data_IF_040682635467
#
_entry.id   IF_040682635467
#
_cell.length_a   1.000
_cell.length_b   1.000
_cell.length_c   1.000
_cell.angle_alpha   90.00
_cell.angle_beta   90.00
_cell.angle_gamma   90.00
#
_symmetry.space_group_name_H-M   'P 1'
#
loop_
_entity.id
_entity.type
_entity.pdbx_description
1 polymer ?
#
# COMPACT_ATOMS: atom_id res chain seq x y z
N UNK A 1 6.35 88.63 -50.19
CA UNK A 1 4.94 87.19 -50.13
C UNK A 1 6.15 86.40 -48.82
N UNK A 2 6.30 86.42 -47.60
CA UNK A 2 5.49 86.00 -46.49
C UNK A 2 6.09 84.82 -46.15
N UNK A 3 6.57 84.22 -44.78
CA UNK A 3 5.94 85.08 -43.25
C UNK A 3 7.54 84.21 -42.68
N UNK A 4 7.26 85.32 -41.73
CA UNK A 4 7.38 84.89 -40.03
C UNK A 4 7.76 83.61 -39.49
N UNK A 5 8.70 83.35 -38.42
CA UNK A 5 9.30 84.34 -37.89
C UNK A 5 9.85 83.44 -36.38
N UNK A 6 10.78 84.25 -35.44
CA UNK A 6 11.66 84.12 -34.28
C UNK A 6 12.73 82.97 -33.98
N UNK A 7 13.84 83.57 -33.11
CA UNK A 7 15.02 83.53 -32.62
C UNK A 7 14.94 82.82 -31.37
N UNK A 8 15.78 83.16 -30.27
CA UNK A 8 17.30 82.21 -30.73
C UNK A 8 17.71 81.38 -29.36
N UNK A 9 19.25 81.03 -29.37
CA UNK A 9 19.40 80.77 -27.84
C UNK A 9 20.49 79.61 -28.61
N UNK A 10 21.88 80.01 -28.43
CA UNK A 10 23.02 80.57 -27.83
C UNK A 10 23.45 79.37 -26.63
N UNK A 11 24.54 78.64 -27.53
CA UNK A 11 25.79 78.93 -26.12
C UNK A 11 25.64 77.63 -24.94
N UNK A 12 26.40 76.75 -25.06
CA UNK A 12 27.83 76.52 -24.25
C UNK A 12 28.58 75.11 -24.62
N UNK A 13 29.59 75.09 -24.33
CA UNK A 13 30.78 74.36 -23.87
C UNK A 13 30.69 72.85 -24.13
N UNK A 14 32.26 72.53 -24.90
CA UNK A 14 33.26 72.14 -24.04
C UNK A 14 33.72 70.88 -24.01
N UNK A 15 34.04 70.27 -24.26
CA UNK A 15 35.29 69.09 -23.27
C UNK A 15 34.75 68.07 -23.56
N UNK A 16 36.61 67.36 -23.69
CA UNK A 16 36.46 65.74 -23.12
C UNK A 16 35.82 64.42 -24.07
N UNK A 17 36.71 64.06 -24.98
CA UNK A 17 36.17 62.94 -25.81
C UNK A 17 37.13 62.06 -25.18
N UNK A 18 36.74 61.35 -23.50
CA UNK A 18 37.98 59.92 -23.39
C UNK A 18 37.32 59.10 -24.15
N UNK A 19 38.23 58.19 -24.63
CA UNK A 19 38.42 57.07 -25.25
C UNK A 19 38.30 55.99 -24.80
N UNK A 20 37.28 54.91 -24.86
CA UNK A 20 36.55 53.94 -23.98
C UNK A 20 36.96 52.56 -24.97
N UNK A 21 38.31 52.01 -23.93
CA UNK A 21 38.26 50.38 -25.15
C UNK A 21 37.64 49.51 -24.34
N UNK A 22 36.97 49.27 -25.57
CA UNK A 22 36.15 48.05 -25.41
C UNK A 22 36.65 46.91 -25.25
N UNK A 23 36.77 46.24 -24.20
CA UNK A 23 37.08 44.80 -23.59
C UNK A 23 35.69 43.65 -23.96
N UNK A 24 35.74 42.69 -24.77
CA UNK A 24 34.55 41.79 -24.90
C UNK A 24 34.43 41.03 -23.28
N UNK A 25 33.44 40.89 -22.84
CA UNK A 25 33.19 40.32 -21.90
C UNK A 25 32.17 38.69 -22.20
N UNK A 26 33.51 37.83 -21.99
CA UNK A 26 33.27 36.40 -22.54
C UNK A 26 32.35 36.08 -21.37
N UNK A 27 30.97 35.96 -21.92
CA UNK A 27 30.12 35.23 -21.34
C UNK A 27 30.18 34.10 -21.36
N UNK A 28 30.48 33.36 -19.93
CA UNK A 28 30.63 31.87 -19.39
C UNK A 28 29.10 31.45 -19.77
N UNK A 29 29.33 30.52 -20.63
CA UNK A 29 28.19 29.31 -20.69
C UNK A 29 27.57 28.72 -19.23
N UNK A 30 26.74 29.24 -19.08
CA UNK A 30 26.46 28.42 -17.40
C UNK A 30 25.67 27.32 -18.21
N UNK A 31 26.19 25.52 -17.70
CA UNK A 31 26.18 24.60 -18.44
C UNK A 31 24.43 24.31 -18.40
N UNK A 32 23.49 24.20 -19.21
CA UNK A 32 22.26 24.11 -19.32
C UNK A 32 21.94 23.44 -18.16
N UNK A 33 20.99 23.84 -16.78
CA UNK A 33 20.39 23.13 -15.85
C UNK A 33 19.24 22.25 -16.61
N UNK A 34 19.82 20.71 -16.08
CA UNK A 34 19.11 19.31 -16.42
C UNK A 34 17.31 19.86 -16.29
N UNK A 35 16.72 20.01 -17.43
CA UNK A 35 15.40 19.85 -17.50
C UNK A 35 15.01 18.81 -16.40
N UNK A 36 13.88 19.56 -15.45
CA UNK A 36 13.41 19.32 -14.64
C UNK A 36 12.38 17.76 -15.21
N UNK A 37 13.03 17.06 -14.60
CA UNK A 37 12.40 15.32 -14.91
C UNK A 37 10.95 15.56 -14.39
N UNK A 38 10.15 15.28 -15.20
CA UNK A 38 8.58 15.53 -15.13
C UNK A 38 8.93 14.85 -13.79
N UNK A 39 8.49 15.69 -12.54
CA UNK A 39 7.75 15.70 -11.00
C UNK A 39 5.92 15.54 -10.65
N UNK A 40 5.55 15.16 -12.08
CA UNK A 40 4.30 14.85 -11.62
C UNK A 40 4.29 13.39 -10.42
N UNK A 41 3.65 13.36 -10.02
CA UNK A 41 3.63 12.17 -8.84
C UNK A 41 3.10 10.96 -9.56
N UNK A 42 3.81 9.68 -9.89
CA UNK A 42 3.60 8.39 -10.76
C UNK A 42 2.36 8.13 -9.98
N UNK A 43 1.51 8.00 -10.76
CA UNK A 43 0.07 7.34 -10.65
C UNK A 43 0.08 6.00 -11.22
N UNK A 44 0.86 5.28 -10.94
CA UNK A 44 1.18 4.14 -11.97
C UNK A 44 0.92 2.82 -10.55
N UNK A 45 0.53 1.96 -11.05
CA UNK A 45 0.20 0.48 -10.20
C UNK A 45 1.65 -0.12 -10.11
N UNK A 46 2.42 -0.36 -9.21
CA UNK A 46 3.07 -1.46 -9.03
C UNK A 46 2.53 -3.14 -9.31
N UNK A 47 3.02 -3.83 -10.22
CA UNK A 47 2.52 -4.98 -10.40
C UNK A 47 3.82 -6.08 -10.50
N UNK A 48 3.58 -6.89 -9.49
CA UNK A 48 4.35 -8.41 -9.63
C UNK A 48 4.37 -9.12 -11.06
N UNK A 49 5.35 -9.56 -11.83
CA UNK A 49 5.63 -9.94 -12.73
C UNK A 49 5.05 -11.76 -12.82
N UNK A 50 5.21 -11.97 -11.77
CA UNK A 50 5.23 -13.61 -11.34
C UNK A 50 4.25 -13.75 -10.10
N UNK A 51 3.73 -14.70 -9.41
CA UNK A 51 3.04 -15.42 -8.89
C UNK A 51 3.91 -15.54 -7.39
N UNK A 52 3.39 -15.04 -6.50
CA UNK A 52 4.53 -16.02 -5.35
C UNK A 52 3.68 -17.06 -4.72
N UNK A 53 4.19 -18.09 -4.59
CA UNK A 53 3.39 -19.28 -4.09
C UNK A 53 4.35 -19.50 -2.39
N UNK A 54 3.16 -20.52 -1.49
CA UNK A 54 3.85 -21.56 -0.67
C UNK A 54 3.00 -22.63 -0.80
N UNK A 55 4.04 -23.74 -1.36
CA UNK A 55 3.73 -25.06 -2.24
C UNK A 55 3.42 -25.94 -0.82
N UNK A 56 4.01 -25.41 0.35
CA UNK A 56 3.72 -26.25 1.57
C UNK A 56 1.99 -25.99 1.82
N UNK A 57 0.98 -25.67 1.59
CA UNK A 57 -0.01 -25.10 1.97
C UNK A 57 -1.16 -25.04 0.44
N UNK A 58 -0.59 -25.14 -0.74
CA UNK A 58 -0.66 -24.75 -2.07
C UNK A 58 -1.30 -22.83 -2.09
N UNK A 59 -0.81 -22.53 -1.15
CA UNK A 59 -1.54 -21.18 -1.57
C UNK A 59 -0.42 -20.35 -2.28
N UNK A 60 -1.05 -20.00 -3.29
CA UNK A 60 -0.87 -18.70 -4.58
C UNK A 60 -1.30 -17.41 -4.70
N UNK A 61 -0.58 -16.54 -4.80
CA UNK A 61 -1.11 -14.93 -5.25
C UNK A 61 -0.07 -14.15 -5.74
N UNK A 62 -0.69 -13.39 -6.34
CA UNK A 62 -0.36 -12.13 -7.46
C UNK A 62 0.35 -10.84 -6.51
N UNK A 63 1.07 -10.54 -5.61
CA UNK A 63 1.37 -10.02 -4.90
C UNK A 63 3.15 -9.38 -4.81
N UNK A 64 3.23 -8.11 -4.25
CA UNK A 64 4.50 -7.54 -3.94
C UNK A 64 5.22 -8.45 -2.82
N UNK A 65 4.33 -8.94 -2.02
CA UNK A 65 4.85 -10.03 -0.92
C UNK A 65 3.81 -10.98 -0.58
N UNK A 66 4.36 -12.51 -0.03
CA UNK A 66 3.16 -13.21 0.66
C UNK A 66 4.31 -13.36 2.01
N UNK A 67 3.52 -13.38 3.21
CA UNK A 67 3.61 -13.82 4.61
C UNK A 67 3.11 -14.87 5.25
N UNK A 68 3.15 -16.37 5.56
CA UNK A 68 3.06 -17.11 6.21
C UNK A 68 3.42 -16.92 7.89
N UNK A 69 2.65 -16.71 8.58
CA UNK A 69 2.53 -16.68 9.82
C UNK A 69 1.69 -17.65 10.56
N UNK A 70 3.17 -18.36 11.50
CA UNK A 70 2.48 -19.71 12.18
C UNK A 70 3.10 -19.34 13.23
N UNK A 71 1.90 -19.78 14.54
CA UNK A 71 2.03 -19.98 15.91
C UNK A 71 1.49 -21.18 16.97
N UNK A 72 2.09 -21.47 17.68
CA UNK A 72 1.46 -22.75 18.39
C UNK A 72 0.93 -21.90 19.87
N UNK A 73 -0.27 -22.93 20.09
CA UNK A 73 -0.57 -23.09 21.88
C UNK A 73 0.04 -23.18 22.54
N UNK A 74 0.84 -22.30 23.66
CA UNK A 74 2.02 -23.18 24.61
C UNK A 74 1.86 -22.35 25.60
N UNK A 75 2.55 -23.10 26.78
CA UNK A 75 2.62 -22.78 28.32
C UNK A 75 3.87 -21.25 27.83
N UNK A 76 3.50 -20.64 28.82
CA UNK A 76 4.88 -19.82 28.93
C UNK A 76 5.00 -19.77 30.68
N UNK A 77 6.43 -19.96 31.25
CA UNK A 77 6.57 -19.28 32.04
C UNK A 77 7.66 -17.73 32.31
N UNK A 78 6.95 -17.03 33.57
CA UNK A 78 7.57 -15.89 33.39
C UNK A 78 8.11 -16.01 35.10
N UNK A 79 8.85 -15.51 35.38
CA UNK A 79 9.77 -15.31 36.42
C UNK A 79 9.79 -14.08 37.27
N UNK A 80 9.26 -13.76 38.28
CA UNK A 80 9.25 -12.83 38.86
C UNK A 80 10.34 -12.08 39.69
N UNK A 81 10.59 -10.67 40.42
CA UNK A 81 11.83 -10.47 40.46
C UNK A 81 12.25 -11.00 42.17
N UNK A 82 11.20 -11.30 42.62
CA UNK A 82 10.66 -12.64 44.26
C UNK A 82 11.26 -13.63 44.14
N UNK A 83 11.37 -14.33 42.37
CA UNK A 83 11.78 -15.46 42.29
C UNK A 83 10.58 -16.64 42.21
N UNK A 84 9.27 -15.68 42.54
CA UNK A 84 8.01 -16.23 41.97
C UNK A 84 7.95 -17.17 40.47
N UNK A 85 7.24 -17.53 40.19
CA UNK A 85 7.21 -18.19 38.88
C UNK A 85 5.50 -18.32 38.17
N UNK A 86 5.01 -17.67 37.46
CA UNK A 86 3.64 -17.37 37.04
C UNK A 86 3.75 -18.19 35.31
N UNK A 87 2.64 -18.71 35.40
CA UNK A 87 2.37 -19.88 34.32
C UNK A 87 1.23 -19.30 33.58
N UNK A 88 1.14 -18.78 32.07
CA UNK A 88 0.44 -18.52 31.48
C UNK A 88 0.50 -19.34 30.27
N UNK A 89 -0.69 -19.11 28.81
CA UNK A 89 -1.03 -19.77 27.98
C UNK A 89 -0.84 -19.19 26.99
N UNK A 90 -0.36 -19.11 25.67
CA UNK A 90 -0.14 -18.03 24.68
C UNK A 90 0.50 -18.51 23.51
N UNK A 91 -0.26 -17.59 22.40
CA UNK A 91 0.17 -18.06 20.75
C UNK A 91 1.73 -17.54 20.21
N UNK A 92 2.61 -18.35 20.33
CA UNK A 92 4.27 -18.07 19.81
C UNK A 92 4.24 -18.30 18.75
N UNK A 93 4.90 -17.64 18.24
CA UNK A 93 5.82 -17.89 16.65
C UNK A 93 6.67 -18.68 16.94
N UNK A 94 7.56 -18.97 17.94
CA UNK A 94 8.58 -20.07 17.82
C UNK A 94 8.15 -20.87 19.16
N UNK A 95 9.16 -21.95 19.32
CA UNK A 95 8.99 -23.49 20.18
C UNK A 95 9.49 -22.48 21.75
N UNK A 96 8.35 -22.13 22.60
CA UNK A 96 9.22 -21.73 23.76
C UNK A 96 9.35 -23.05 24.63
N UNK A 97 11.01 -22.67 25.27
CA UNK A 97 11.50 -23.44 26.05
C UNK A 97 11.27 -23.68 27.31
N UNK A 98 10.75 -24.24 28.21
CA UNK A 98 10.59 -23.88 29.76
C UNK A 98 11.92 -24.74 30.56
N UNK A 99 12.43 -23.85 31.32
CA UNK A 99 13.61 -23.92 31.86
C UNK A 99 13.65 -25.29 33.26
N UNK A 100 14.39 -25.88 32.86
CA UNK A 100 14.84 -27.25 33.41
C UNK A 100 14.44 -27.51 34.65
N UNK A 101 14.52 -26.14 35.61
CA UNK A 101 14.37 -26.13 36.92
C UNK A 101 12.58 -25.63 37.47
N UNK A 102 12.43 -25.45 36.09
CA UNK A 102 10.42 -25.60 36.36
C UNK A 102 9.81 -26.43 35.24
N UNK A 103 10.58 -27.88 34.72
CA UNK A 103 9.67 -28.79 34.02
C UNK A 103 9.03 -29.18 35.41
N UNK A 104 8.15 -29.27 34.84
CA UNK A 104 6.87 -30.13 35.64
C UNK A 104 5.73 -31.19 34.82
N UNK A 105 4.94 -32.01 35.11
CA UNK A 105 3.97 -32.92 34.29
C UNK A 105 2.32 -32.18 33.95
N UNK A 106 2.39 -30.78 34.17
CA UNK A 106 0.98 -29.84 34.40
C UNK A 106 1.20 -28.95 32.97
N UNK A 107 2.67 -28.37 32.98
CA UNK A 107 3.04 -27.31 32.31
C UNK A 107 3.80 -27.62 30.93
N UNK A 108 3.64 -29.07 30.14
CA UNK A 108 4.86 -29.81 29.19
C UNK A 108 3.65 -28.91 27.62
N UNK A 109 4.79 -27.87 27.26
CA UNK A 109 4.88 -28.04 25.85
C UNK A 109 5.34 -29.07 24.91
N UNK A 110 5.19 -28.93 23.46
CA UNK A 110 5.39 -30.10 22.78
C UNK A 110 7.05 -29.80 22.17
N UNK A 111 7.27 -30.91 21.87
CA UNK A 111 9.01 -30.99 21.68
C UNK A 111 9.23 -30.28 20.43
N UNK A 112 8.16 -30.48 19.13
CA UNK A 112 8.56 -30.19 18.25
C UNK A 112 7.58 -28.40 17.46
N UNK A 113 7.78 -28.27 17.07
CA UNK A 113 6.78 -26.97 16.14
C UNK A 113 7.00 -27.51 14.45
N UNK A 114 5.79 -27.92 13.89
CA UNK A 114 6.07 -28.89 12.49
C UNK A 114 6.47 -27.82 11.40
N UNK A 115 5.97 -26.76 11.61
CA UNK A 115 5.46 -25.58 10.51
C UNK A 115 6.77 -24.25 10.97
N UNK A 116 6.84 -23.82 10.17
CA UNK A 116 7.63 -22.38 10.57
C UNK A 116 7.00 -21.23 10.12
N UNK A 117 6.95 -19.80 10.26
CA UNK A 117 6.31 -18.78 9.57
C UNK A 117 7.33 -18.48 8.51
N UNK A 118 7.06 -17.91 6.89
CA UNK A 118 7.96 -17.52 6.36
C UNK A 118 7.87 -16.43 5.07
N UNK A 119 8.15 -15.56 4.46
CA UNK A 119 7.93 -14.23 3.46
C UNK A 119 8.32 -14.84 2.44
N UNK A 120 8.01 -14.44 1.27
CA UNK A 120 8.21 -14.09 -0.29
C UNK A 120 8.41 -12.93 -0.58
N UNK A 121 9.14 -12.68 -1.08
CA UNK A 121 8.72 -11.43 -2.07
C UNK A 121 9.06 -11.63 -3.49
N UNK A 122 8.23 -10.83 -4.06
CA UNK A 122 8.50 -10.32 -5.80
C UNK A 122 9.75 -10.31 -6.47
N UNK A 123 10.19 -11.40 -7.19
CA UNK A 123 11.80 -11.12 -7.93
C UNK A 123 11.65 -9.83 -8.81
N UNK A 124 10.47 -9.47 -9.63
CA UNK A 124 10.69 -8.53 -10.61
C UNK A 124 9.31 -7.63 -10.29
N UNK A 125 9.51 -6.93 -10.49
CA UNK A 125 8.09 -5.75 -10.07
C UNK A 125 8.15 -5.05 -11.17
N UNK A 126 7.02 -4.54 -11.92
CA UNK A 126 6.81 -3.34 -12.87
C UNK A 126 6.02 -2.39 -12.49
N UNK A 127 6.29 -0.88 -12.92
CA UNK A 127 5.31 0.21 -13.32
C UNK A 127 5.41 1.04 -14.51
N UNK A 128 4.50 0.88 -14.70
CA UNK A 128 4.00 1.31 -16.43
C UNK A 128 5.25 0.50 -17.24
N UNK A 129 4.73 -0.47 -17.27
CA UNK A 129 6.57 -1.36 -18.10
C UNK A 129 7.78 -1.81 -17.96
N UNK A 130 8.17 -1.03 -16.85
CA UNK A 130 9.35 -0.65 -16.58
C UNK A 130 10.04 -1.48 -15.09
N UNK A 131 10.80 -2.00 -14.94
CA UNK A 131 11.49 -2.55 -13.77
C UNK A 131 11.23 -1.68 -12.62
N UNK A 132 10.96 -2.26 -11.81
CA UNK A 132 11.49 -1.22 -10.12
C UNK A 132 12.16 -1.73 -9.66
N UNK A 133 12.91 -1.19 -8.85
CA UNK A 133 14.04 -1.47 -8.35
C UNK A 133 13.34 -1.79 -7.07
N UNK A 134 14.06 -3.34 -6.20
CA UNK A 134 13.18 -3.61 -4.72
C UNK A 134 13.27 -3.27 -3.33
N UNK A 135 13.96 -1.76 -3.62
CA UNK A 135 14.62 -0.80 -2.61
C UNK A 135 13.33 0.05 -2.54
N UNK A 136 12.33 0.29 -3.43
CA UNK A 136 11.54 1.35 -3.47
C UNK A 136 10.33 0.57 -2.80
N UNK A 137 10.28 -0.69 -2.80
CA UNK A 137 8.64 -1.27 -2.08
C UNK A 137 9.14 -2.10 -1.18
N UNK A 138 10.48 -2.24 -0.69
CA UNK A 138 10.98 -3.23 0.58
C UNK A 138 10.30 -2.60 1.47
N UNK A 139 9.92 -1.24 1.98
CA UNK A 139 9.82 -0.80 3.23
C UNK A 139 8.52 -1.00 3.23
N UNK A 140 7.47 -1.37 2.50
CA UNK A 140 5.81 -1.04 2.79
C UNK A 140 5.77 -2.44 3.73
N UNK A 141 4.88 -1.91 4.73
CA UNK A 141 4.65 -2.25 5.56
C UNK A 141 2.51 -2.93 5.89
N UNK A 142 2.12 -2.43 4.97
CA UNK A 142 0.80 -2.43 4.43
C UNK A 142 0.36 -3.48 3.96
N UNK A 143 0.48 -5.05 5.32
CA UNK A 143 0.08 -6.29 5.48
C UNK A 143 -1.79 -5.86 5.06
N UNK A 144 -2.10 -7.05 4.20
CA UNK A 144 -3.48 -7.52 4.16
C UNK A 144 -3.56 -8.87 4.33
N UNK A 145 -4.41 -9.11 5.40
CA UNK A 145 -4.96 -10.87 5.45
C UNK A 145 -5.15 -11.24 4.16
N UNK A 146 -4.66 -12.81 3.63
CA UNK A 146 -5.29 -13.47 2.64
C UNK A 146 -5.89 -14.70 3.27
N UNK A 147 -7.18 -14.70 2.65
CA UNK A 147 -8.01 -15.68 3.88
C UNK A 147 -7.26 -17.40 2.31
N UNK A 148 -7.30 -18.65 3.40
CA UNK A 148 -7.16 -19.90 3.05
C UNK A 148 -8.09 -20.74 3.69
N UNK A 149 -8.90 -21.05 2.43
CA UNK A 149 -10.09 -21.91 2.44
C UNK A 149 -9.29 -23.91 2.97
N UNK A 150 -9.88 -24.33 3.07
CA UNK A 150 -9.38 -25.71 3.85
C UNK A 150 -9.35 -27.07 3.03
N UNK A 151 -10.71 -26.43 1.85
CA UNK A 151 -10.50 -27.41 0.70
C UNK A 151 -9.83 -27.05 -0.21
N UNK A 152 -8.86 -26.32 -0.39
CA UNK A 152 -7.55 -25.88 -1.03
C UNK A 152 -6.57 -26.49 -0.75
N UNK A 153 -6.39 -27.11 0.49
CA UNK A 153 -4.79 -27.64 0.66
C UNK A 153 -5.17 -28.94 0.31
N UNK A 154 -3.58 -29.43 -0.04
CA UNK A 154 -3.72 -31.36 0.17
C UNK A 154 -4.24 -31.91 1.02
N UNK A 155 -4.76 -33.09 0.80
CA UNK A 155 -6.15 -34.19 1.76
C UNK A 155 -5.03 -33.80 3.14
N UNK A 156 -4.01 -34.70 3.21
CA UNK A 156 -3.00 -35.11 4.46
C UNK A 156 -3.07 -33.73 5.35
N UNK A 157 -3.33 -32.29 4.81
CA UNK A 157 -3.47 -30.88 5.64
C UNK A 157 -4.85 -30.76 5.72
N UNK A 158 -5.97 -30.97 5.02
CA UNK A 158 -7.41 -30.39 4.89
C UNK A 158 -7.69 -31.48 6.16
N UNK A 159 -7.34 -32.63 6.54
CA UNK A 159 -7.63 -33.80 7.63
C UNK A 159 -7.15 -33.16 8.98
N UNK A 160 -6.02 -32.89 8.88
CA UNK A 160 -5.56 -31.64 10.04
C UNK A 160 -6.03 -30.39 10.82
N UNK A 161 -6.30 -29.80 9.23
CA UNK A 161 -6.75 -28.20 9.85
C UNK A 161 -7.94 -27.73 9.09
N UNK A 162 -9.08 -26.92 9.81
CA UNK A 162 -9.89 -26.30 9.54
C UNK A 162 -9.71 -24.97 9.08
N UNK A 163 -10.65 -24.25 8.63
CA UNK A 163 -10.88 -22.88 8.67
C UNK A 163 -11.35 -21.92 9.80
N UNK A 164 -10.66 -20.92 9.72
CA UNK A 164 -11.36 -20.68 10.98
C UNK A 164 -10.75 -18.51 10.95
N UNK A 165 -11.55 -18.10 9.94
CA UNK A 165 -11.34 -16.74 10.50
C UNK A 165 -10.41 -16.00 9.22
N UNK A 166 -10.39 -17.23 8.33
CA UNK A 166 -9.35 -16.87 6.96
C UNK A 166 -7.78 -17.44 7.00
N UNK A 167 -7.62 -17.93 8.51
CA UNK A 167 -7.12 -19.02 8.85
C UNK A 167 -6.53 -20.27 8.79
N UNK A 168 -5.81 -21.55 9.02
CA UNK A 168 -5.50 -22.91 9.32
C UNK A 168 -5.40 -23.19 10.69
N UNK A 169 -6.43 -23.69 11.68
CA UNK A 169 -6.31 -23.92 12.42
C UNK A 169 -6.42 -25.63 13.12
N UNK A 170 -5.58 -26.31 13.81
CA UNK A 170 -5.48 -27.48 14.18
C UNK A 170 -6.38 -28.30 15.25
N UNK A 171 -6.98 -27.29 16.17
CA UNK A 171 -7.97 -28.15 17.28
C UNK A 171 -9.06 -28.44 16.68
N UNK A 172 -9.53 -28.44 18.04
CA UNK A 172 -11.40 -28.98 17.84
C UNK A 172 -11.84 -27.94 18.17
N UNK A 173 -11.79 -26.91 18.98
CA UNK A 173 -12.24 -25.36 19.03
C UNK A 173 -11.37 -24.34 19.52
N UNK A 174 -11.72 -23.50 18.32
CA UNK A 174 -10.44 -22.26 18.27
C UNK A 174 -11.15 -21.35 19.75
N UNK A 175 -12.11 -21.44 20.23
CA UNK A 175 -12.49 -20.42 21.38
C UNK A 175 -11.67 -20.65 22.57
N UNK A 176 -11.56 -22.23 22.73
CA UNK A 176 -10.68 -23.23 23.54
C UNK A 176 -9.18 -23.68 23.21
N UNK A 177 -8.09 -23.26 22.53
CA UNK A 177 -7.47 -23.87 22.25
C UNK A 177 -6.77 -24.97 23.63
N UNK A 178 -6.23 -25.95 22.84
CA UNK A 178 -5.18 -26.70 23.40
C UNK A 178 -3.76 -26.47 23.04
N UNK A 179 -3.04 -26.95 24.36
CA UNK A 179 -1.52 -26.86 24.08
C UNK A 179 -0.95 -27.80 23.18
N UNK A 180 0.02 -27.27 22.10
CA UNK A 180 0.12 -27.76 20.69
C UNK A 180 -0.78 -27.39 19.85
N UNK A 181 -1.74 -26.94 19.79
CA UNK A 181 -3.02 -26.36 18.94
C UNK A 181 -2.05 -25.19 17.82
N UNK A 182 -2.07 -25.50 16.51
CA UNK A 182 -1.45 -24.83 15.07
C UNK A 182 -3.06 -23.68 14.80
N UNK A 183 -1.88 -22.23 14.35
CA UNK A 183 -2.74 -21.50 14.19
C UNK A 183 -1.83 -20.73 13.13
N UNK A 184 -2.23 -20.73 11.73
CA UNK A 184 -1.44 -20.61 10.26
C UNK A 184 -1.98 -19.08 9.68
N UNK A 185 -1.95 -18.25 9.30
CA UNK A 185 -2.30 -17.62 8.76
C UNK A 185 -1.62 -16.65 7.84
N UNK A 186 -2.10 -16.16 6.65
CA UNK A 186 -1.17 -15.53 5.36
C UNK A 186 -1.50 -14.49 5.22
N UNK A 187 -0.87 -13.52 4.43
CA UNK A 187 -0.98 -11.80 4.52
C UNK A 187 -0.38 -11.28 3.32
N UNK A 188 -0.86 -10.28 2.68
CA UNK A 188 0.43 -9.92 1.52
C UNK A 188 0.80 -8.33 1.59
N UNK A 189 1.44 -8.15 0.75
CA UNK A 189 1.61 -7.06 0.64
C UNK A 189 0.99 -6.80 -0.71
N UNK A 190 -0.07 -5.80 -1.05
CA UNK A 190 -0.82 -6.26 -2.27
C UNK A 190 -0.32 -5.59 -3.08
N UNK A 191 -0.29 -5.76 -4.74
CA UNK A 191 0.32 -5.08 -5.91
C UNK A 191 -0.94 -3.36 -5.63
N UNK A 192 -0.43 -2.68 -5.88
CA UNK A 192 -1.01 -1.12 -6.24
C UNK A 192 -0.56 0.05 -6.63
N UNK A 193 -1.41 1.34 -6.19
CA UNK A 193 -0.43 2.47 -6.56
C UNK A 193 0.16 3.00 -5.65
N UNK A 194 1.25 3.93 -5.87
CA UNK A 194 2.29 4.40 -4.96
C UNK A 194 2.41 6.07 -4.86
N UNK A 195 2.65 6.35 -4.28
CA UNK A 195 2.90 7.95 -4.22
C UNK A 195 3.89 8.00 -3.96
N UNK A 196 4.40 9.52 -4.06
CA UNK A 196 6.11 9.88 -3.79
C UNK A 196 6.35 10.43 -5.26
N UNK A 197 8.04 10.97 -5.18
CA UNK A 197 8.88 10.97 -5.98
C UNK A 197 9.54 9.78 -6.29
N UNK A 198 9.74 9.75 -7.74
CA UNK A 198 10.50 8.44 -8.40
C UNK A 198 10.88 8.74 -9.77
N UNK A 199 11.96 8.26 -10.25
CA UNK A 199 13.16 8.58 -11.15
C UNK A 199 13.51 7.77 -12.60
N UNK A 200 13.57 7.83 -13.99
CA UNK A 200 13.45 6.76 -14.42
C UNK A 200 15.18 6.78 -14.96
N UNK A 201 15.56 5.64 -14.12
CA UNK A 201 17.44 6.03 -14.93
C UNK A 201 18.12 4.35 -15.20
N UNK A 202 18.31 4.78 -16.23
CA UNK A 202 18.40 3.49 -17.52
C UNK A 202 17.43 2.91 -17.85
N UNK A 203 16.68 3.22 -17.65
CA UNK A 203 15.05 2.07 -18.14
C UNK A 203 14.19 1.93 -16.84
N UNK A 204 14.99 1.74 -15.79
CA UNK A 204 14.60 1.46 -14.28
C UNK A 204 14.23 2.31 -13.39
N UNK A 205 12.82 2.65 -13.02
CA UNK A 205 12.48 3.18 -11.85
C UNK A 205 13.12 3.26 -9.94
N UNK A 206 13.84 4.15 -9.51
CA UNK A 206 14.19 4.18 -8.75
C UNK A 206 13.77 5.57 -7.27
N UNK A 207 14.24 5.61 -6.82
CA UNK A 207 13.23 6.19 -5.41
C UNK A 207 14.13 7.74 -5.74
N UNK A 208 13.05 8.96 -5.80
CA UNK A 208 13.54 10.44 -5.87
C UNK A 208 14.07 10.61 -4.66
N UNK A 209 14.25 12.10 -4.32
CA UNK A 209 14.46 12.81 -3.15
C UNK A 209 13.84 12.06 -1.99
N UNK A 210 12.35 12.33 -2.11
CA UNK A 210 11.28 12.21 -1.38
C UNK A 210 11.24 10.50 -1.27
N UNK A 211 10.91 9.51 0.01
CA UNK A 211 10.46 8.32 0.04
C UNK A 211 9.15 7.96 -0.37
N UNK A 212 9.39 6.71 -1.26
CA UNK A 212 7.79 6.34 -1.96
C UNK A 212 7.12 5.75 -0.96
N UNK A 213 5.84 6.27 -0.95
CA UNK A 213 4.36 5.81 0.10
C UNK A 213 3.85 4.68 -0.88
N UNK A 214 3.09 4.25 -0.26
CA UNK A 214 1.42 3.36 -1.19
C UNK A 214 0.25 4.52 -1.24
N UNK A 215 -0.37 4.56 -2.52
CA UNK A 215 -0.90 5.57 -2.71
C UNK A 215 -2.25 5.13 -2.49
N UNK A 216 -3.33 5.76 -2.36
CA UNK A 216 -4.67 5.33 -2.44
C UNK A 216 -5.06 4.96 -3.41
N UNK A 217 -5.87 4.04 -3.21
CA UNK A 217 -6.65 3.56 -4.54
C UNK A 217 -8.08 4.09 -4.25
N UNK A 218 -7.99 5.18 -5.33
CA UNK A 218 -8.84 6.73 -5.36
C UNK A 218 -9.85 5.96 -4.40
N UNK A 219 -10.55 6.78 -3.72
CA UNK A 219 -11.60 6.91 -2.76
C UNK A 219 -13.03 7.16 -4.39
N UNK A 220 -14.01 6.18 -4.56
CA UNK A 220 -14.88 6.30 -5.33
C UNK A 220 -15.17 7.97 -5.34
N UNK A 221 -14.65 9.13 -6.35
CA UNK A 221 -15.24 9.92 -6.38
C UNK A 221 -16.22 10.06 -7.62
N UNK A 222 -17.35 9.58 -7.39
CA UNK A 222 -18.61 9.83 -8.11
C UNK A 222 -19.66 9.04 -7.76
N UNK A 223 -20.13 9.09 -6.26
CA UNK A 223 -22.04 8.71 -6.21
C UNK A 223 -22.60 9.50 -5.10
N UNK A 224 -22.07 10.99 -4.60
CA UNK A 224 -22.86 11.54 -4.14
C UNK A 224 -23.25 12.75 -4.59
N UNK A 225 -22.99 12.86 -6.10
CA UNK A 225 -23.69 13.72 -7.27
C UNK A 225 -25.03 13.20 -8.12
N UNK A 226 -24.79 11.99 -8.41
CA UNK A 226 -25.72 11.49 -8.87
C UNK A 226 -27.13 11.12 -8.41
N UNK A 227 -26.90 11.05 -6.71
CA UNK A 227 -27.84 10.73 -5.82
C UNK A 227 -28.93 11.47 -5.79
N UNK A 228 -28.94 12.74 -6.19
CA UNK A 228 -29.67 13.58 -5.88
C UNK A 228 -30.47 14.03 -7.23
N UNK A 229 -30.23 13.64 -8.24
CA UNK A 229 -31.09 13.93 -9.49
C UNK A 229 -32.21 12.63 -9.91
N UNK A 230 -31.58 11.15 -8.78
CA UNK A 230 -32.99 10.11 -9.17
C UNK A 230 -33.74 10.66 -8.04
N UNK A 231 -33.78 11.03 -7.27
CA UNK A 231 -35.04 11.40 -6.23
C UNK A 231 -36.33 12.12 -6.53
N UNK A 232 -35.45 13.17 -7.94
CA UNK A 232 -36.35 14.08 -8.38
C UNK A 232 -37.39 13.47 -9.10
N UNK A 233 -36.73 12.76 -10.06
CA UNK A 233 -37.40 11.90 -11.00
C UNK A 233 -38.36 10.86 -10.75
N UNK A 234 -37.78 9.98 -9.44
CA UNK A 234 -38.60 9.10 -9.12
C UNK A 234 -40.05 9.96 -8.30
N UNK A 235 -40.19 10.84 -7.53
CA UNK A 235 -40.80 11.48 -7.21
C UNK A 235 -41.82 12.06 -8.56
N UNK A 236 -41.62 12.22 -9.64
CA UNK A 236 -42.03 12.79 -10.71
C UNK A 236 -42.99 11.80 -10.82
N UNK A 237 -42.01 10.94 -11.54
CA UNK A 237 -42.85 9.71 -11.97
C UNK A 237 -43.75 8.71 -11.20
N UNK A 238 -44.03 8.81 -9.75
CA UNK A 238 -44.55 8.58 -8.27
C UNK A 238 -45.96 9.25 -8.59
N UNK A 239 -45.67 11.21 -8.96
CA UNK A 239 -46.64 11.73 -8.96
C UNK A 239 -47.47 11.82 -10.73
N UNK A 240 -46.91 11.58 -11.36
CA UNK A 240 -47.74 10.74 -12.64
C UNK A 240 -48.34 9.46 -12.34
N UNK A 241 -47.84 8.64 -12.15
CA UNK A 241 -48.52 7.56 -11.42
C UNK A 241 -49.73 7.40 -10.61
N UNK A 242 -49.29 8.47 -9.51
CA UNK A 242 -50.86 8.96 -8.68
C UNK A 242 -52.05 9.39 -8.94
N UNK A 243 -51.51 10.38 -10.58
CA UNK A 243 -52.33 11.19 -10.57
C UNK A 243 -53.39 10.18 -11.95
N UNK A 244 -52.31 10.01 -12.70
CA UNK A 244 -53.14 8.39 -13.91
C UNK A 244 -54.32 7.56 -13.08
N UNK A 245 -53.92 7.25 -11.67
CA UNK A 245 -55.27 6.52 -11.01
C UNK A 245 -56.41 7.29 -10.25
N UNK A 246 -55.86 8.40 -9.69
CA UNK A 246 -56.60 9.12 -9.63
C UNK A 246 -57.92 10.23 -10.56
N UNK A 247 -57.31 10.29 -11.82
CA UNK A 247 -58.49 10.26 -13.44
C UNK A 247 -59.21 9.29 -13.54
N UNK A 248 -58.36 7.91 -13.19
CA UNK A 248 -59.04 6.37 -13.89
C UNK A 248 -59.73 5.79 -13.03
N UNK A 249 -60.10 6.42 -11.68
CA UNK A 249 -60.62 5.79 -10.30
C UNK A 249 -62.33 6.85 -10.66
N UNK A 250 -62.59 7.94 -11.12
CA UNK A 250 -63.32 8.96 -11.30
C UNK A 250 -64.66 8.49 -12.10
N UNK A 251 -64.53 7.51 -13.05
CA UNK A 251 -65.48 7.31 -14.09
C UNK A 251 -66.24 6.24 -13.87
N UNK A 252 -66.82 6.31 -12.37
CA UNK A 252 -67.74 4.60 -12.41
C UNK A 252 -68.06 5.29 -10.82
N UNK A 253 -69.12 5.94 -10.90
CA UNK A 253 -70.70 6.08 -10.19
C UNK A 253 -71.52 7.41 -10.85
#
# INVERSE_FOLDING_TARGET
MTRRSVLPGASLLLGLMAVLVAMPAAVAQVPAAHEPVDSSPPRGELWPLQPLSDDSFAVSTRALALRRDVRMYQWRAETGVDGSVRWSREWADALLETPAALKDDEHVNPGVMPFRGATWRASAVELDGHPVEPALYSHFEDWTPLAVAADTLPPNLAASFREVDGCLYSGEDASVPAIGDLRICWETLPAGPIEGAIRLDGGRWVAGVEPVGRGSQGEDFAFEELGRGYWLLAGLLLGVLLMYFMFRGRGRS
#
